data_IF_183802756002
#
_entry.id   IF_183802756002
#
_cell.length_a   1.000
_cell.length_b   1.000
_cell.length_c   1.000
_cell.angle_alpha   90.00
_cell.angle_beta   90.00
_cell.angle_gamma   90.00
#
_symmetry.space_group_name_H-M   'P 1'
#
loop_
_entity.id
_entity.type
_entity.pdbx_description
1 polymer ?
#
# COMPACT_ATOMS: atom_id res chain seq x y z
N UNK A 1 -30.82 -23.24 -25.32
CA UNK A 1 -29.88 -22.97 -27.03
C UNK A 1 -29.84 -22.21 -27.32
N UNK A 2 -29.95 -21.35 -28.44
CA UNK A 2 -29.70 -20.14 -28.95
C UNK A 2 -30.21 -18.74 -28.25
N UNK A 3 -28.48 -18.07 -28.06
CA UNK A 3 -29.05 -16.48 -28.00
C UNK A 3 -27.92 -16.15 -28.83
N UNK A 4 -28.62 -15.10 -29.85
CA UNK A 4 -28.14 -14.29 -30.99
C UNK A 4 -26.94 -14.00 -31.24
N UNK A 5 -26.57 -13.90 -32.08
CA UNK A 5 -25.46 -13.24 -32.69
C UNK A 5 -26.19 -11.75 -32.89
N UNK A 6 -25.73 -11.04 -32.33
CA UNK A 6 -25.35 -9.40 -32.65
C UNK A 6 -24.78 -9.55 -33.56
N UNK A 7 -25.46 -8.70 -35.14
CA UNK A 7 -24.55 -8.77 -36.31
C UNK A 7 -23.91 -7.11 -35.56
N UNK A 8 -22.82 -7.21 -35.23
CA UNK A 8 -22.42 -5.80 -35.29
C UNK A 8 -22.41 -5.47 -36.60
N UNK A 9 -22.98 -4.20 -36.72
CA UNK A 9 -23.00 -3.75 -38.41
C UNK A 9 -21.65 -2.86 -38.50
N UNK A 10 -21.35 -4.00 -39.44
CA UNK A 10 -20.54 -3.73 -40.32
C UNK A 10 -20.71 -2.49 -41.63
N UNK A 11 -20.86 -1.41 -40.95
CA UNK A 11 -21.01 -0.25 -41.66
C UNK A 11 -20.28 0.10 -43.28
N UNK A 12 -20.46 -0.09 -44.29
CA UNK A 12 -19.52 -0.47 -45.68
C UNK A 12 -19.98 0.51 -46.11
N UNK A 13 -19.93 2.30 -45.30
CA UNK A 13 -19.55 3.22 -45.83
C UNK A 13 -17.85 2.93 -45.75
N UNK A 14 -17.67 3.48 -47.30
CA UNK A 14 -16.52 3.42 -47.47
C UNK A 14 -15.16 4.14 -46.38
N UNK A 15 -14.82 3.43 -46.06
CA UNK A 15 -13.34 3.45 -44.81
C UNK A 15 -12.78 4.83 -45.35
N UNK A 16 -12.82 6.15 -44.75
CA UNK A 16 -11.56 7.06 -45.66
C UNK A 16 -10.42 6.17 -45.13
N UNK A 17 -9.61 6.18 -46.29
CA UNK A 17 -7.81 5.62 -46.58
C UNK A 17 -7.14 6.27 -44.97
N UNK A 18 -7.39 7.79 -45.15
CA UNK A 18 -6.84 8.17 -44.08
C UNK A 18 -6.80 8.19 -42.85
N UNK A 19 -8.50 8.22 -42.25
CA UNK A 19 -8.91 7.65 -41.04
C UNK A 19 -8.15 6.25 -40.60
N UNK A 20 -8.06 5.38 -41.57
CA UNK A 20 -7.68 4.03 -41.53
C UNK A 20 -5.81 4.11 -41.14
N UNK A 21 -5.48 4.77 -41.89
CA UNK A 21 -3.59 4.91 -41.64
C UNK A 21 -3.73 5.71 -40.66
N UNK A 22 -4.41 7.10 -40.40
CA UNK A 22 -3.98 7.52 -38.87
C UNK A 22 -4.39 6.48 -37.67
N UNK A 23 -5.22 5.66 -37.69
CA UNK A 23 -5.53 4.45 -36.82
C UNK A 23 -4.49 3.33 -36.46
N UNK A 24 -3.77 2.92 -38.09
CA UNK A 24 -2.46 2.47 -37.89
C UNK A 24 -1.36 3.26 -37.57
N UNK A 25 -1.15 4.12 -37.28
CA UNK A 25 0.13 5.21 -36.80
C UNK A 25 -0.31 5.26 -35.78
N UNK A 26 -1.17 5.32 -35.27
CA UNK A 26 -1.40 5.40 -33.59
C UNK A 26 -1.30 3.96 -33.07
N UNK A 27 -1.47 2.84 -33.42
CA UNK A 27 -1.29 1.64 -33.04
C UNK A 27 0.20 1.46 -32.80
N UNK A 28 1.10 1.24 -34.28
CA UNK A 28 2.70 1.73 -34.56
C UNK A 28 3.00 1.95 -33.62
N UNK A 29 3.05 3.13 -33.05
CA UNK A 29 3.61 4.23 -32.11
C UNK A 29 3.24 3.29 -30.56
N UNK A 30 2.51 2.92 -30.57
CA UNK A 30 1.96 2.38 -28.82
C UNK A 30 2.63 1.49 -28.26
N UNK A 31 2.52 1.82 -26.73
CA UNK A 31 4.24 1.21 -26.25
C UNK A 31 3.40 -0.24 -26.54
N UNK A 32 2.07 -0.89 -26.33
CA UNK A 32 2.14 -2.21 -26.31
C UNK A 32 2.40 -3.04 -27.84
N UNK A 33 2.85 -2.95 -28.76
CA UNK A 33 3.91 -3.11 -29.88
C UNK A 33 5.14 -2.33 -30.18
N UNK A 34 5.55 -1.35 -29.60
CA UNK A 34 6.39 -0.65 -30.14
C UNK A 34 7.53 -2.01 -29.46
N UNK A 35 8.10 -2.55 -28.73
CA UNK A 35 8.57 -3.89 -28.02
C UNK A 35 8.68 -5.09 -29.22
N UNK A 36 7.66 -4.87 -30.04
CA UNK A 36 7.70 -6.51 -30.73
C UNK A 36 7.82 -6.23 -32.34
N UNK A 37 8.72 -6.19 -32.92
CA UNK A 37 9.06 -5.51 -34.55
C UNK A 37 8.40 -7.18 -35.19
N UNK A 38 8.43 -7.87 -35.14
CA UNK A 38 7.70 -8.99 -35.82
C UNK A 38 5.93 -8.97 -35.63
N UNK A 39 5.58 -8.53 -34.46
CA UNK A 39 4.09 -8.50 -34.76
C UNK A 39 3.83 -7.04 -35.61
N UNK A 40 4.84 -5.95 -35.31
CA UNK A 40 4.63 -4.64 -36.03
C UNK A 40 4.45 -5.22 -37.69
N UNK A 41 5.89 -5.66 -38.21
CA UNK A 41 5.91 -6.02 -39.59
C UNK A 41 4.56 -6.86 -40.02
N UNK A 42 4.16 -7.37 -39.32
CA UNK A 42 2.84 -8.39 -39.44
C UNK A 42 1.47 -7.24 -39.65
N UNK A 43 1.38 -6.58 -38.63
CA UNK A 43 0.51 -5.37 -38.60
C UNK A 43 0.29 -4.25 -39.70
N UNK A 44 1.65 -4.58 -40.19
CA UNK A 44 1.56 -3.03 -41.18
C UNK A 44 1.21 -3.88 -42.41
N UNK A 45 2.04 -5.49 -42.51
CA UNK A 45 1.79 -6.17 -43.74
C UNK A 45 0.35 -6.68 -44.21
N UNK A 46 -0.15 -6.90 -43.56
CA UNK A 46 -1.92 -7.19 -42.58
C UNK A 46 -2.90 -5.86 -43.60
N UNK A 47 -2.29 -4.65 -43.16
CA UNK A 47 -2.97 -3.45 -43.03
C UNK A 47 -2.89 -3.03 -44.38
N UNK A 48 -1.85 -3.20 -45.04
CA UNK A 48 -1.57 -2.61 -46.33
C UNK A 48 -2.50 -3.63 -47.84
N UNK A 49 -2.25 -5.01 -46.64
CA UNK A 49 -3.17 -5.74 -48.12
C UNK A 49 -4.49 -5.76 -47.75
N UNK A 50 -4.95 -5.21 -46.53
CA UNK A 50 -6.35 -5.57 -46.64
C UNK A 50 -6.88 -3.51 -47.21
N UNK A 51 -6.22 -2.77 -47.37
CA UNK A 51 -6.44 -1.30 -47.81
C UNK A 51 -6.32 -1.69 -49.53
N UNK A 52 -5.51 -2.28 -50.07
CA UNK A 52 -5.21 -2.13 -51.44
C UNK A 52 -4.87 -3.18 -51.98
N UNK A 53 -4.29 -4.21 -51.39
CA UNK A 53 -3.67 -5.79 -51.67
C UNK A 53 -4.38 -6.18 -52.73
N UNK A 54 -4.03 -7.09 -53.62
CA UNK A 54 -4.38 -8.49 -54.51
C UNK A 54 -5.85 -9.41 -52.30
N UNK A 55 -6.25 -9.94 -53.15
CA UNK A 55 -6.63 -11.27 -52.23
C UNK A 55 -5.92 -12.21 -51.86
N UNK A 56 -5.46 -12.92 -52.58
CA UNK A 56 -3.88 -13.11 -52.56
C UNK A 56 -3.03 -13.00 -51.27
N UNK A 57 -2.58 -11.79 -50.93
CA UNK A 57 -1.89 -11.11 -50.45
C UNK A 57 -2.55 -12.17 -48.93
N UNK A 58 -3.70 -11.61 -48.71
CA UNK A 58 -4.66 -12.18 -47.08
C UNK A 58 -4.55 -14.07 -47.10
N UNK A 59 -3.69 -14.61 -47.99
CA UNK A 59 -3.55 -16.01 -47.68
C UNK A 59 -2.62 -16.17 -46.95
N UNK A 60 -3.07 -17.52 -46.06
CA UNK A 60 -2.08 -17.82 -44.89
C UNK A 60 -0.55 -18.04 -45.50
N UNK A 61 -0.52 -19.08 -46.38
CA UNK A 61 0.31 -18.78 -47.21
C UNK A 61 0.97 -18.12 -48.03
N UNK A 62 0.52 -16.77 -48.06
CA UNK A 62 1.46 -15.49 -48.85
C UNK A 62 1.88 -14.88 -47.28
N UNK A 63 1.27 -14.61 -46.17
CA UNK A 63 1.81 -14.06 -45.42
C UNK A 63 2.74 -14.80 -44.40
N UNK A 64 2.93 -16.15 -44.52
CA UNK A 64 4.19 -17.05 -44.36
C UNK A 64 4.79 -16.67 -44.68
N UNK A 65 4.88 -16.67 -46.23
CA UNK A 65 6.14 -16.25 -47.47
C UNK A 65 6.85 -15.04 -47.08
N UNK A 66 5.68 -14.00 -47.11
CA UNK A 66 6.54 -12.27 -47.20
C UNK A 66 6.82 -11.75 -45.80
N UNK A 67 5.94 -12.48 -44.66
CA UNK A 67 6.19 -11.97 -43.39
C UNK A 67 7.07 -12.76 -42.90
N UNK A 68 6.93 -14.18 -42.90
CA UNK A 68 7.81 -15.02 -41.71
C UNK A 68 8.74 -15.43 -42.33
N UNK A 69 8.87 -15.46 -44.01
CA UNK A 69 9.87 -15.74 -44.75
C UNK A 69 10.30 -17.36 -44.77
N UNK A 70 8.90 -17.95 -44.68
CA UNK A 70 8.63 -19.34 -45.08
C UNK A 70 9.76 -20.11 -45.68
N UNK A 71 9.87 -21.08 -46.64
CA UNK A 71 10.68 -21.52 -47.60
C UNK A 71 9.12 -21.78 -48.55
N UNK A 72 9.15 -22.11 -49.85
CA UNK A 72 8.05 -22.46 -51.18
C UNK A 72 7.25 -23.49 -50.75
N UNK A 73 7.93 -24.55 -50.08
CA UNK A 73 7.56 -25.71 -49.70
C UNK A 73 6.75 -25.48 -48.54
N UNK A 74 6.34 -24.68 -48.25
CA UNK A 74 5.94 -24.30 -46.43
C UNK A 74 4.26 -25.23 -46.68
N UNK A 75 3.70 -25.73 -45.84
CA UNK A 75 2.40 -26.36 -45.70
C UNK A 75 1.63 -25.37 -44.45
N UNK A 76 0.86 -24.62 -44.94
CA UNK A 76 0.08 -24.21 -43.74
C UNK A 76 -0.45 -25.12 -43.21
N UNK A 77 -0.99 -26.19 -43.06
CA UNK A 77 -1.56 -27.01 -42.73
C UNK A 77 -0.97 -28.06 -41.47
N UNK A 78 0.39 -27.90 -41.82
CA UNK A 78 1.27 -28.62 -40.77
C UNK A 78 1.62 -27.78 -40.04
N UNK A 79 2.26 -26.66 -40.36
CA UNK A 79 2.85 -25.15 -39.33
C UNK A 79 1.51 -24.37 -39.26
N UNK A 80 1.17 -24.13 -37.84
CA UNK A 80 0.56 -23.11 -37.42
C UNK A 80 1.17 -21.94 -37.19
N UNK A 81 2.41 -21.37 -37.33
CA UNK A 81 2.90 -20.33 -36.88
C UNK A 81 2.37 -19.10 -37.14
N UNK A 82 2.03 -18.82 -38.52
CA UNK A 82 1.11 -17.59 -39.11
C UNK A 82 -0.06 -17.79 -38.35
N UNK A 83 -0.77 -18.42 -38.05
CA UNK A 83 -2.16 -18.40 -37.06
C UNK A 83 -2.16 -18.22 -35.24
N UNK A 84 -0.72 -18.82 -35.31
CA UNK A 84 0.07 -18.53 -33.80
C UNK A 84 0.43 -16.83 -33.56
N UNK A 85 1.03 -16.25 -34.88
CA UNK A 85 1.34 -14.92 -34.55
C UNK A 85 -0.24 -13.76 -34.94
N UNK A 86 -1.24 -14.37 -35.29
CA UNK A 86 -2.10 -13.92 -35.76
C UNK A 86 -3.34 -13.89 -34.18
N UNK A 87 -2.90 -14.95 -33.52
CA UNK A 87 -3.84 -14.88 -32.62
C UNK A 87 -2.97 -13.65 -31.42
N UNK A 88 -1.86 -13.45 -31.71
CA UNK A 88 -1.12 -12.84 -30.36
C UNK A 88 -1.01 -11.45 -30.57
N UNK A 89 -1.46 -10.56 -32.25
CA UNK A 89 -1.60 -9.79 -32.68
C UNK A 89 -3.32 -9.43 -32.32
N UNK A 90 -4.11 -10.12 -32.05
CA UNK A 90 -5.35 -9.80 -31.86
C UNK A 90 -5.47 -9.47 -30.31
N UNK A 91 -5.20 -10.48 -29.38
CA UNK A 91 -4.33 -10.31 -28.29
C UNK A 91 -4.00 -8.52 -27.63
N UNK A 92 -2.91 -8.28 -28.39
CA UNK A 92 -2.19 -7.19 -28.10
C UNK A 92 -2.85 -5.77 -28.80
N UNK A 93 -3.91 -5.97 -29.78
CA UNK A 93 -4.88 -4.83 -30.17
C UNK A 93 -5.92 -4.93 -29.30
N UNK A 94 -6.74 -6.17 -28.86
CA UNK A 94 -7.39 -5.65 -27.71
C UNK A 94 -6.72 -4.64 -26.18
N UNK A 95 -5.65 -5.37 -26.13
CA UNK A 95 -4.62 -4.67 -25.35
C UNK A 95 -3.98 -2.88 -25.44
N UNK A 96 -4.63 -2.98 -26.14
CA UNK A 96 -3.83 -1.37 -26.93
C UNK A 96 -5.22 -0.82 -26.72
N UNK A 97 -6.49 -1.14 -26.58
CA UNK A 97 -7.35 -0.69 -26.92
C UNK A 97 -8.58 -0.75 -25.47
N UNK A 98 -7.74 -1.63 -24.60
CA UNK A 98 -8.59 -1.40 -23.76
C UNK A 98 -7.56 -0.73 -22.79
N UNK A 99 -6.07 -0.52 -22.31
CA UNK A 99 -5.29 -0.12 -22.10
C UNK A 99 -4.64 1.24 -22.06
N UNK A 100 -4.09 1.20 -23.65
CA UNK A 100 -3.67 2.78 -23.91
C UNK A 100 -4.85 3.87 -24.59
N UNK A 101 -5.92 3.06 -25.60
CA UNK A 101 -6.72 4.01 -26.22
C UNK A 101 -8.11 3.61 -25.89
N UNK A 102 -9.03 3.41 -24.11
CA UNK A 102 -10.12 2.75 -23.85
C UNK A 102 -10.93 3.97 -24.75
N UNK A 103 -11.19 5.13 -24.97
CA UNK A 103 -11.62 6.32 -24.81
C UNK A 103 -11.50 6.43 -26.42
N UNK A 104 -10.78 5.40 -27.32
CA UNK A 104 -10.60 5.55 -28.74
C UNK A 104 -12.68 5.48 -29.59
N UNK A 105 -12.71 6.42 -30.39
CA UNK A 105 -13.76 6.58 -31.39
C UNK A 105 -13.94 5.55 -32.41
N UNK A 106 -12.82 4.63 -33.10
CA UNK A 106 -12.21 4.34 -34.01
C UNK A 106 -11.52 3.09 -33.55
N UNK A 107 -11.64 1.81 -34.49
CA UNK A 107 -10.82 0.68 -34.00
C UNK A 107 -10.30 -0.07 -35.47
N UNK A 108 -9.19 -0.47 -35.03
CA UNK A 108 -8.76 -1.62 -36.65
C UNK A 108 -8.83 -3.29 -35.73
N UNK A 109 -9.50 -4.23 -36.44
CA UNK A 109 -9.88 -5.26 -36.35
C UNK A 109 -9.13 -6.79 -36.43
N UNK A 110 -8.77 -7.67 -36.09
CA UNK A 110 -8.73 -8.73 -36.65
C UNK A 110 -9.52 -10.07 -36.53
N UNK A 111 -10.92 -10.24 -37.26
CA UNK A 111 -11.86 -10.82 -37.03
C UNK A 111 -11.49 -12.53 -36.94
N UNK A 112 -11.94 -13.15 -36.45
CA UNK A 112 -11.69 -14.83 -35.84
C UNK A 112 -11.64 -15.29 -37.23
N UNK A 113 -10.85 -16.00 -37.56
CA UNK A 113 -11.05 -17.18 -38.80
C UNK A 113 -10.25 -16.08 -40.36
N UNK A 114 -10.33 -14.95 -40.11
CA UNK A 114 -10.01 -14.36 -40.97
C UNK A 114 -8.51 -13.37 -40.67
N UNK A 115 -7.72 -13.05 -42.05
CA UNK A 115 -6.68 -12.16 -42.38
C UNK A 115 -6.83 -11.18 -42.36
N UNK A 116 -7.98 -10.12 -42.69
CA UNK A 116 -8.49 -8.87 -43.16
C UNK A 116 -8.42 -8.17 -41.85
N UNK A 117 -7.45 -6.86 -41.87
CA UNK A 117 -7.92 -5.97 -41.06
C UNK A 117 -9.09 -4.76 -41.14
N UNK A 118 -9.78 -5.12 -40.53
CA UNK A 118 -11.28 -4.47 -40.43
C UNK A 118 -11.70 -3.30 -39.75
N UNK A 119 -11.93 -1.70 -40.43
CA UNK A 119 -12.08 -0.88 -39.65
C UNK A 119 -13.09 -0.30 -39.29
N UNK A 120 -13.71 -0.13 -37.74
CA UNK A 120 -15.13 -0.06 -37.35
C UNK A 120 -14.91 1.38 -36.06
N UNK A 121 -16.25 2.19 -36.83
CA UNK A 121 -16.47 2.94 -35.68
C UNK A 121 -16.75 2.59 -34.35
N UNK A 122 -16.04 3.13 -33.31
CA UNK A 122 -16.34 2.38 -31.72
C UNK A 122 -17.08 3.81 -30.69
N UNK A 123 -18.23 3.57 -30.51
CA UNK A 123 -19.21 3.74 -29.72
C UNK A 123 -18.12 4.46 -28.50
N UNK A 124 -18.26 5.56 -28.36
CA UNK A 124 -17.32 6.21 -27.10
C UNK A 124 -17.71 5.29 -25.81
N UNK A 125 -17.13 4.78 -25.46
CA UNK A 125 -17.09 3.89 -23.42
C UNK A 125 -16.82 5.04 -22.91
N UNK A 126 -18.62 5.33 -22.27
CA UNK A 126 -18.59 6.44 -21.06
C UNK A 126 -17.91 5.71 -20.45
N UNK A 127 -17.26 5.74 -19.84
CA UNK A 127 -16.66 4.58 -18.15
C UNK A 127 -17.89 4.88 -17.02
N UNK A 128 -18.26 3.68 -16.93
CA UNK A 128 -19.62 4.20 -15.39
C UNK A 128 -19.16 5.05 -14.19
N UNK A 129 -19.56 6.12 -13.86
CA UNK A 129 -19.35 6.91 -12.94
C UNK A 129 -19.09 5.97 -11.93
N UNK A 130 -18.00 6.48 -11.50
CA UNK A 130 -17.42 5.68 -10.01
C UNK A 130 -18.30 6.39 -8.63
N UNK A 131 -19.01 5.58 -8.30
CA UNK A 131 -20.01 6.02 -7.47
C UNK A 131 -18.98 6.63 -5.61
N UNK A 132 -19.12 7.96 -5.98
CA UNK A 132 -17.77 7.98 -4.60
C UNK A 132 -18.06 8.35 -3.56
N UNK A 133 -19.41 8.17 -3.80
CA UNK A 133 -20.42 8.13 -1.82
C UNK A 133 -20.46 6.75 -1.14
N UNK A 134 -20.47 5.73 -2.35
CA UNK A 134 -20.19 4.26 -1.93
C UNK A 134 -18.45 4.07 -1.45
N UNK A 135 -17.57 4.77 -2.01
CA UNK A 135 -16.27 4.35 -1.54
C UNK A 135 -15.99 5.41 -0.11
N UNK A 136 -16.73 6.38 0.08
CA UNK A 136 -16.58 7.19 1.25
C UNK A 136 -17.66 6.55 2.47
N UNK A 137 -18.66 6.27 2.12
CA UNK A 137 -19.10 4.94 2.93
C UNK A 137 -18.53 4.06 3.56
N UNK A 138 -17.39 3.04 2.89
CA UNK A 138 -17.06 2.15 3.14
C UNK A 138 -15.52 2.74 3.85
N UNK A 139 -14.89 3.66 3.54
CA UNK A 139 -14.12 4.26 4.22
C UNK A 139 -14.46 5.15 5.87
N UNK A 140 -15.55 5.43 5.50
CA UNK A 140 -16.28 5.95 6.93
C UNK A 140 -16.93 4.87 7.95
N UNK A 141 -17.11 3.74 7.20
CA UNK A 141 -17.96 2.54 7.78
C UNK A 141 -16.11 2.11 8.85
N UNK A 142 -15.16 1.80 8.73
CA UNK A 142 -14.06 1.20 8.69
C UNK A 142 -13.48 2.31 9.60
N UNK A 143 -12.91 3.19 9.01
CA UNK A 143 -12.81 4.30 10.22
C UNK A 143 -14.11 3.75 11.67
N UNK A 144 -14.81 4.07 11.63
CA UNK A 144 -15.74 4.24 12.74
C UNK A 144 -15.56 3.00 13.58
N UNK A 145 -15.02 1.31 12.89
CA UNK A 145 -15.09 0.59 13.47
C UNK A 145 -13.57 0.40 14.37
N UNK A 146 -12.62 1.26 13.47
CA UNK A 146 -11.28 1.02 14.20
C UNK A 146 -11.45 2.12 15.39
N UNK A 147 -11.89 3.06 15.05
CA UNK A 147 -12.16 3.72 16.54
C UNK A 147 -12.92 3.47 17.65
N UNK A 148 -14.17 2.85 17.37
CA UNK A 148 -14.80 2.06 18.72
C UNK A 148 -13.68 0.54 18.68
N UNK A 149 -13.05 0.11 18.67
CA UNK A 149 -11.94 -0.78 18.95
C UNK A 149 -10.72 0.00 19.60
N UNK A 150 -10.62 1.26 19.21
CA UNK A 150 -9.55 2.33 19.84
C UNK A 150 -10.07 2.43 21.47
N UNK A 151 -11.56 2.55 21.41
CA UNK A 151 -12.08 2.94 22.57
C UNK A 151 -12.77 2.41 23.36
N UNK A 152 -12.45 0.82 22.86
CA UNK A 152 -13.07 -0.61 23.60
C UNK A 152 -11.26 -0.47 24.13
N UNK A 153 -10.78 -0.62 23.90
CA UNK A 153 -8.98 -0.69 24.13
C UNK A 153 -8.44 -0.21 25.28
N UNK A 154 -9.46 1.35 25.41
CA UNK A 154 -8.84 2.35 26.43
C UNK A 154 -9.72 2.03 27.76
N UNK A 155 -10.79 1.86 27.22
CA UNK A 155 -11.70 1.59 28.46
C UNK A 155 -11.73 0.40 28.84
N UNK A 156 -11.12 -0.98 28.17
CA UNK A 156 -10.47 -2.03 29.02
C UNK A 156 -8.87 -2.15 29.43
N UNK A 157 -8.87 -0.88 29.30
CA UNK A 157 -7.37 -0.87 30.09
C UNK A 157 -7.34 -1.05 31.44
N UNK A 158 -7.36 -2.63 31.75
CA UNK A 158 -6.83 -2.88 32.74
C UNK A 158 -5.26 -2.72 33.60
N UNK A 159 -5.45 -2.09 34.41
CA UNK A 159 -3.73 -2.29 34.75
C UNK A 159 -3.01 -3.39 34.69
N UNK A 160 -1.80 -3.74 34.26
CA UNK A 160 -1.09 -4.69 34.23
C UNK A 160 -0.96 -5.09 35.60
N UNK A 161 -2.06 -6.32 35.38
CA UNK A 161 -2.10 -7.17 36.89
C UNK A 161 -0.50 -7.60 36.41
N UNK A 162 0.68 -7.12 37.60
CA UNK A 162 1.90 -7.37 37.68
C UNK A 162 1.84 -8.76 38.51
N UNK A 163 1.70 -9.86 38.00
CA UNK A 163 1.66 -11.44 38.61
C UNK A 163 3.05 -11.28 38.95
N UNK A 164 3.26 -11.52 40.48
CA UNK A 164 4.79 -12.10 40.78
C UNK A 164 5.08 -13.36 40.36
N UNK A 165 6.35 -13.63 39.91
CA UNK A 165 7.05 -14.58 38.83
C UNK A 165 6.82 -15.93 40.79
N UNK A 166 6.52 -17.08 40.27
CA UNK A 166 6.95 -18.20 41.25
C UNK A 166 8.17 -18.19 42.16
N UNK A 167 9.13 -17.24 41.94
CA UNK A 167 10.57 -17.19 42.91
C UNK A 167 10.21 -15.83 43.87
N UNK A 168 9.51 -14.96 42.90
CA UNK A 168 9.41 -13.80 43.88
C UNK A 168 8.05 -14.17 44.61
N UNK A 169 7.03 -15.25 44.57
CA UNK A 169 5.80 -15.62 45.46
C UNK A 169 6.50 -16.21 46.55
N UNK A 170 7.62 -17.13 46.64
CA UNK A 170 8.35 -17.67 47.22
C UNK A 170 9.37 -16.98 48.61
N UNK A 171 9.85 -16.13 47.34
CA UNK A 171 10.33 -15.22 48.70
C UNK A 171 9.53 -14.01 49.44
N UNK A 172 8.58 -14.05 48.87
CA UNK A 172 7.35 -12.93 49.52
C UNK A 172 6.36 -13.62 50.70
N UNK A 173 6.21 -14.99 50.24
CA UNK A 173 4.94 -15.41 50.98
C UNK A 173 5.40 -15.28 52.48
N UNK A 174 6.22 -15.49 53.06
CA UNK A 174 6.77 -15.69 54.65
C UNK A 174 6.05 -14.13 55.08
N UNK A 175 6.21 -13.23 54.44
CA UNK A 175 5.79 -11.70 54.86
C UNK A 175 4.35 -11.45 54.76
N UNK A 176 3.92 -12.22 53.38
CA UNK A 176 2.39 -11.98 52.77
C UNK A 176 1.30 -12.70 53.77
N UNK A 177 2.24 -13.84 54.48
CA UNK A 177 0.58 -14.71 54.99
C UNK A 177 1.06 -14.91 56.52
N UNK A 178 0.82 -13.53 57.20
CA UNK A 178 1.57 -13.59 58.23
C UNK A 178 -0.38 -13.43 59.25
N UNK A 179 -0.61 -13.26 60.31
CA UNK A 179 -1.56 -12.60 60.96
C UNK A 179 -1.64 -11.89 61.42
N UNK A 180 -0.45 -10.95 61.28
CA UNK A 180 -0.03 -9.63 61.67
C UNK A 180 0.09 -8.52 60.22
N UNK A 181 -0.94 -7.83 60.23
CA UNK A 181 -0.50 -6.61 58.81
C UNK A 181 0.81 -6.19 58.51
N UNK A 182 1.03 -6.51 57.30
CA UNK A 182 2.32 -6.00 56.95
C UNK A 182 2.37 -4.77 56.54
N UNK A 183 3.42 -3.73 56.76
CA UNK A 183 3.29 -2.73 56.43
C UNK A 183 4.54 -2.56 55.55
N UNK A 184 4.83 -1.60 54.35
CA UNK A 184 5.67 -1.56 53.26
C UNK A 184 5.53 0.14 53.98
N UNK A 185 7.17 0.30 54.02
CA UNK A 185 7.39 1.69 54.22
C UNK A 185 8.28 2.17 52.87
N UNK A 186 7.86 3.23 52.11
CA UNK A 186 9.06 3.49 51.17
C UNK A 186 9.44 5.21 51.56
N UNK A 187 10.71 4.87 51.50
CA UNK A 187 11.47 6.13 51.53
C UNK A 187 11.97 6.50 50.51
N UNK A 188 11.69 7.56 49.61
CA UNK A 188 12.51 8.22 48.56
C UNK A 188 12.38 9.72 48.91
N UNK A 189 13.59 10.14 49.48
CA UNK A 189 13.66 11.24 49.95
C UNK A 189 14.07 12.12 49.18
N UNK A 190 13.13 13.56 49.39
CA UNK A 190 13.96 14.34 48.66
C UNK A 190 14.90 15.13 49.18
N UNK A 191 16.34 15.38 47.72
CA UNK A 191 17.50 15.74 48.55
C UNK A 191 18.12 16.86 47.38
N UNK A 192 18.78 18.06 47.83
CA UNK A 192 18.93 18.73 46.82
C UNK A 192 21.08 18.70 46.78
N UNK A 193 21.31 18.38 45.56
CA UNK A 193 22.40 18.14 45.14
C UNK A 193 23.33 19.73 44.86
N UNK A 194 24.34 20.00 45.33
CA UNK A 194 25.05 20.88 45.06
C UNK A 194 26.61 19.86 44.68
N UNK A 195 26.94 19.76 43.71
CA UNK A 195 28.14 19.29 43.76
C UNK A 195 28.26 17.71 44.10
N UNK A 196 29.27 17.71 44.99
CA UNK A 196 29.87 16.32 45.72
C UNK A 196 28.79 16.66 47.10
N UNK A 197 27.70 17.88 47.49
CA UNK A 197 27.25 17.91 48.82
C UNK A 197 25.33 17.36 48.42
N UNK A 198 25.18 17.21 49.42
CA UNK A 198 23.67 16.51 49.77
C UNK A 198 23.19 17.52 50.54
N UNK A 199 22.00 18.69 50.31
CA UNK A 199 21.67 18.93 51.67
C UNK A 199 19.83 18.51 51.58
N UNK A 200 19.29 18.82 52.51
CA UNK A 200 17.59 18.40 52.97
C UNK A 200 17.12 18.67 54.11
N UNK A 201 16.19 19.04 53.45
CA UNK A 201 14.71 19.83 54.45
C UNK A 201 13.84 18.65 54.46
N UNK A 202 13.34 18.65 55.86
CA UNK A 202 12.59 17.31 55.89
C UNK A 202 11.13 17.99 55.49
N UNK A 203 10.75 18.85 55.41
CA UNK A 203 9.88 19.76 55.52
C UNK A 203 9.65 19.80 53.81
N UNK A 204 10.18 19.30 52.98
CA UNK A 204 10.13 20.15 51.59
C UNK A 204 10.43 18.36 50.85
N UNK A 205 9.22 18.49 49.91
CA UNK A 205 9.76 16.99 48.81
C UNK A 205 9.50 17.37 47.40
N UNK A 206 10.18 18.23 47.06
CA UNK A 206 10.20 18.91 45.56
C UNK A 206 11.34 19.91 45.46
N UNK A 207 12.23 19.98 44.62
CA UNK A 207 12.75 21.14 44.26
C UNK A 207 12.03 22.56 43.89
N UNK A 208 10.97 22.15 43.54
CA UNK A 208 9.86 24.26 43.04
C UNK A 208 9.61 24.79 44.55
N UNK A 209 9.20 24.46 45.47
CA UNK A 209 9.02 24.10 46.76
C UNK A 209 10.26 24.14 48.06
N UNK A 210 11.60 24.17 47.04
CA UNK A 210 12.64 24.38 47.97
C UNK A 210 13.35 25.66 47.36
N UNK A 211 13.13 25.61 45.95
CA UNK A 211 13.46 27.05 45.37
C UNK A 211 12.59 28.30 45.86
N UNK A 212 11.24 28.25 46.17
CA UNK A 212 10.53 29.25 46.85
C UNK A 212 10.49 29.84 48.05
N UNK A 213 10.95 28.40 49.16
CA UNK A 213 11.44 28.61 50.35
C UNK A 213 12.33 28.80 50.61
N UNK A 214 13.19 28.47 50.38
CA UNK A 214 15.19 28.55 50.51
C UNK A 214 16.08 29.56 49.44
N UNK A 215 16.95 30.09 50.63
CA UNK A 215 17.78 30.84 49.78
C UNK A 215 18.82 29.50 49.05
N UNK A 216 18.65 29.11 47.85
CA UNK A 216 19.71 27.80 46.87
C UNK A 216 20.88 28.43 46.78
N UNK A 217 20.91 29.78 46.35
CA UNK A 217 21.96 30.82 45.73
C UNK A 217 22.72 31.07 46.90
N UNK A 218 22.47 31.34 48.39
CA UNK A 218 23.28 31.31 49.74
C UNK A 218 23.83 29.96 50.25
N UNK A 219 22.62 29.14 50.12
CA UNK A 219 23.42 27.91 50.22
C UNK A 219 24.33 27.03 48.85
N UNK A 220 24.44 27.44 47.52
CA UNK A 220 25.48 27.00 47.24
C UNK A 220 26.40 27.64 47.37
N UNK A 221 26.58 29.02 47.61
CA UNK A 221 27.58 29.51 47.90
C UNK A 221 28.65 29.03 49.29
N UNK A 222 27.56 28.96 49.83
CA UNK A 222 28.57 28.38 51.31
C UNK A 222 28.85 27.07 51.36
N UNK A 223 28.24 26.22 50.39
CA UNK A 223 28.27 24.48 50.44
C UNK A 223 29.34 24.08 49.11
N UNK A 224 29.14 24.87 48.34
CA UNK A 224 29.81 24.36 46.85
C UNK A 224 29.67 25.38 45.86
N UNK A 225 30.41 26.52 45.81
CA UNK A 225 30.21 27.33 44.78
C UNK A 225 30.51 26.87 43.38
N UNK A 226 29.30 27.57 42.55
CA UNK A 226 29.39 27.34 41.07
C UNK A 226 29.18 26.02 40.65
N UNK A 227 28.40 25.41 41.79
CA UNK A 227 27.24 24.04 41.74
C UNK A 227 26.05 24.33 41.56
N UNK A 228 24.92 24.04 40.58
CA UNK A 228 23.93 24.25 40.47
C UNK A 228 23.13 23.62 41.36
N UNK A 229 21.89 23.85 41.97
CA UNK A 229 21.01 23.07 42.77
C UNK A 229 20.28 22.09 41.89
N UNK A 230 20.35 21.05 42.31
CA UNK A 230 19.54 19.71 41.38
C UNK A 230 18.86 18.77 42.47
N UNK A 231 17.63 18.68 41.80
CA UNK A 231 17.29 16.94 42.08
C UNK A 231 18.10 15.82 42.55
N UNK A 232 17.97 15.51 43.55
CA UNK A 232 18.52 13.74 43.82
C UNK A 232 17.48 13.16 44.68
N UNK A 233 17.28 11.91 44.20
CA UNK A 233 16.51 10.75 45.07
C UNK A 233 17.20 9.27 44.95
N UNK A 234 18.51 9.66 45.27
CA UNK A 234 19.66 8.36 45.17
C UNK A 234 19.64 7.94 46.69
N UNK A 235 19.66 9.20 47.54
CA UNK A 235 20.02 8.66 48.51
C UNK A 235 18.55 7.68 49.62
N UNK A 236 18.02 7.16 50.18
CA UNK A 236 17.41 7.13 51.37
C UNK A 236 18.36 6.67 52.62
N UNK A 237 17.73 7.82 53.44
CA UNK A 237 18.10 7.60 55.45
C UNK A 237 17.81 6.26 55.85
N UNK A 238 18.54 6.01 56.75
CA UNK A 238 17.78 4.56 57.24
C UNK A 238 16.60 5.57 58.52
N UNK A 239 15.30 4.86 58.13
CA UNK A 239 14.45 5.39 58.70
C UNK A 239 13.26 6.22 58.75
N UNK A 240 13.32 6.60 57.04
CA UNK A 240 12.39 7.97 57.12
C UNK A 240 11.43 6.76 55.72
N UNK A 241 10.25 7.04 56.07
CA UNK A 241 9.17 6.53 55.73
C UNK A 241 8.26 7.94 54.75
N UNK A 242 8.59 7.62 53.59
CA UNK A 242 7.67 8.72 52.51
C UNK A 242 5.63 8.17 52.03
N UNK A 243 5.70 6.83 52.22
CA UNK A 243 4.47 6.32 51.89
C UNK A 243 4.36 4.93 52.89
N UNK A 244 3.41 4.77 53.34
CA UNK A 244 2.80 3.83 54.45
C UNK A 244 1.84 2.79 53.62
N UNK A 245 2.07 1.17 53.48
CA UNK A 245 1.05 0.81 52.54
C UNK A 245 1.20 -0.45 53.19
N UNK A 246 -0.50 -0.52 54.26
CA UNK A 246 -0.83 -2.00 54.24
C UNK A 246 -1.25 -3.28 53.31
N UNK A 247 0.02 -4.30 53.24
CA UNK A 247 -0.17 -5.16 52.10
C UNK A 247 -1.39 -5.88 52.26
N UNK A 248 -1.47 -6.14 53.78
CA UNK A 248 -2.27 -7.41 54.28
C UNK A 248 -3.24 -7.60 55.62
N UNK A 249 -4.60 -7.57 55.66
CA UNK A 249 -5.11 -8.16 55.90
C UNK A 249 -5.59 -9.53 56.54
#
# INVERSE_FOLDING_TARGET
>A
MNHSLMLVGVSSAAVSPDRYREELARIMASGTLKNNPALRKLLAYLAEASLSGPPEALKEYSIGREVMGKPPDYDPRIDSSVRVQIGKLRLKLEEYYSKEAPGATAQLMLPRGGFEIVYSERPAQEKPPVNRWKLAAIFSSALALLLAAAVAALLAGQPASVSLSPEAKSLWAPFLNQERPLMIALGVPFFIRFGPVFFRNPYMNDLETARKSLDLDAIQRAVAPGSPARESRRFSGLGEASALFEVTR
#
